data_IF_427605117904
#
_entry.id   IF_427605117904
#
_cell.length_a   1.000
_cell.length_b   1.000
_cell.length_c   1.000
_cell.angle_alpha   90.00
_cell.angle_beta   90.00
_cell.angle_gamma   90.00
#
_symmetry.space_group_name_H-M   'P 1'
#
loop_
_entity.id
_entity.type
_entity.pdbx_description
1 polymer ?
#
# COMPACT_ATOMS: atom_id res chain seq x y z
N UNK A 1 17.57 -1.88 -17.95
CA UNK A 1 16.95 -1.31 -17.35
C UNK A 1 16.59 0.11 -18.45
N UNK A 2 15.45 0.64 -18.48
CA UNK A 2 15.54 2.26 -19.04
C UNK A 2 15.18 3.52 -17.78
N UNK A 3 15.12 4.02 -18.03
CA UNK A 3 15.07 5.18 -17.41
C UNK A 3 14.42 6.19 -18.05
N UNK A 4 13.38 6.41 -17.78
CA UNK A 4 12.33 7.85 -18.27
C UNK A 4 11.40 8.92 -17.07
N UNK A 5 11.71 9.76 -17.59
CA UNK A 5 11.64 11.26 -16.46
C UNK A 5 10.60 11.85 -17.36
N UNK A 6 10.06 11.75 -17.99
CA UNK A 6 9.02 12.99 -18.86
C UNK A 6 8.15 11.93 -19.56
N UNK A 7 6.86 12.45 -19.59
CA UNK A 7 5.33 11.52 -20.25
C UNK A 7 5.96 11.39 -21.42
N UNK A 8 6.69 12.01 -22.01
CA UNK A 8 6.73 11.89 -23.95
C UNK A 8 7.82 10.62 -23.92
N UNK A 9 8.90 10.93 -22.86
CA UNK A 9 9.56 9.17 -23.10
C UNK A 9 8.69 7.96 -22.70
N UNK A 10 8.18 8.00 -21.58
CA UNK A 10 7.28 7.14 -21.01
C UNK A 10 6.16 6.87 -21.95
N UNK A 11 5.56 7.73 -23.04
CA UNK A 11 4.63 7.19 -24.18
C UNK A 11 5.18 6.62 -25.28
N UNK A 12 6.33 7.23 -25.99
CA UNK A 12 7.12 6.60 -26.58
C UNK A 12 7.71 5.14 -26.30
N UNK A 13 8.07 4.70 -25.20
CA UNK A 13 8.29 3.88 -24.28
C UNK A 13 6.75 2.76 -24.98
N UNK A 14 5.97 3.04 -24.13
CA UNK A 14 4.92 2.45 -24.11
C UNK A 14 4.41 1.63 -25.35
N UNK A 15 4.40 2.99 -26.61
CA UNK A 15 3.97 3.10 -27.73
C UNK A 15 4.88 1.66 -28.48
N UNK A 16 6.35 1.77 -28.59
CA UNK A 16 6.84 1.12 -29.62
C UNK A 16 7.11 -0.16 -28.81
N UNK A 17 6.15 -0.68 -27.53
CA UNK A 17 5.93 -1.82 -26.61
C UNK A 17 4.72 -2.48 -26.46
N UNK A 18 3.64 -1.62 -27.59
CA UNK A 18 2.33 -1.77 -27.58
C UNK A 18 1.41 -3.24 -27.61
N UNK A 19 2.58 -4.33 -28.26
CA UNK A 19 2.12 -5.86 -28.62
C UNK A 19 2.39 -6.62 -27.41
N UNK A 20 3.26 -5.86 -26.40
CA UNK A 20 3.85 -6.48 -25.02
C UNK A 20 3.10 -6.04 -23.88
N UNK A 21 2.35 -7.82 -22.83
CA UNK A 21 1.25 -7.58 -22.09
C UNK A 21 2.70 -6.50 -20.71
N UNK A 22 1.68 -5.74 -19.86
CA UNK A 22 2.81 -4.87 -19.00
C UNK A 22 1.81 -4.77 -17.84
N UNK A 23 2.85 -5.07 -16.47
CA UNK A 23 3.01 -4.72 -15.52
C UNK A 23 3.33 -3.29 -14.64
N UNK A 24 2.90 -3.11 -14.18
CA UNK A 24 3.19 -1.36 -13.26
C UNK A 24 2.99 -1.89 -11.95
N UNK A 25 4.58 -1.62 -11.42
CA UNK A 25 4.61 -1.34 -10.07
C UNK A 25 4.80 -0.10 -9.39
N UNK A 26 3.73 0.70 -9.24
CA UNK A 26 3.77 1.92 -8.72
C UNK A 26 4.58 2.09 -7.25
N UNK A 27 5.42 2.71 -6.87
CA UNK A 27 5.67 3.55 -5.96
C UNK A 27 6.31 4.97 -5.97
N UNK A 28 7.05 5.30 -4.63
CA UNK A 28 7.12 6.28 -4.31
C UNK A 28 8.81 6.68 -4.10
N UNK A 29 9.43 5.35 -4.28
CA UNK A 29 11.41 5.64 -4.10
C UNK A 29 11.49 4.61 -3.03
N UNK A 30 12.51 5.17 -2.42
CA UNK A 30 13.05 4.43 -1.50
C UNK A 30 12.84 3.13 -1.31
N UNK A 31 13.44 2.13 -1.81
CA UNK A 31 12.94 0.98 -2.00
C UNK A 31 13.53 -0.15 -0.70
N UNK A 32 12.50 -1.18 -1.11
CA UNK A 32 13.35 -2.37 -0.04
C UNK A 32 12.57 -3.88 -0.07
N UNK A 33 12.59 -4.54 0.26
CA UNK A 33 12.59 -6.44 -0.01
C UNK A 33 11.10 -5.91 -0.20
N UNK A 34 10.35 -5.41 -0.04
CA UNK A 34 8.70 -5.34 -0.03
C UNK A 34 8.46 -4.92 -1.36
N UNK A 35 8.82 -3.97 -1.84
CA UNK A 35 9.58 -3.27 -3.02
C UNK A 35 9.73 -4.17 -4.31
N UNK A 36 10.41 -5.24 -4.05
CA UNK A 36 11.81 -6.00 -4.86
C UNK A 36 9.96 -7.06 -4.95
N UNK A 37 9.81 -7.35 -4.27
CA UNK A 37 8.68 -8.63 -4.05
C UNK A 37 7.90 -8.30 -4.96
N UNK A 38 7.41 -7.51 -4.98
CA UNK A 38 5.97 -6.96 -6.23
C UNK A 38 6.26 -6.26 -7.63
N UNK A 39 7.71 -6.51 -7.80
CA UNK A 39 8.76 -6.79 -9.16
C UNK A 39 9.39 -8.01 -8.83
N UNK A 40 9.30 -8.53 -8.24
CA UNK A 40 9.62 -10.35 -8.85
C UNK A 40 8.42 -10.92 -8.79
N UNK A 41 6.99 -10.44 -8.17
CA UNK A 41 5.77 -10.93 -8.85
C UNK A 41 4.97 -10.35 -10.16
N UNK A 42 5.41 -8.98 -10.70
CA UNK A 42 5.41 -8.52 -11.81
C UNK A 42 5.76 -9.10 -12.89
N UNK A 43 7.21 -9.61 -13.03
CA UNK A 43 7.97 -10.39 -13.70
C UNK A 43 7.22 -11.37 -14.10
N UNK A 44 6.56 -12.27 -12.94
CA UNK A 44 6.15 -13.74 -12.98
C UNK A 44 4.50 -13.43 -13.31
N UNK A 45 4.12 -12.53 -13.57
CA UNK A 45 3.07 -12.17 -14.24
C UNK A 45 2.61 -11.76 -15.75
N UNK A 46 3.78 -11.00 -16.44
CA UNK A 46 3.65 -10.67 -17.48
C UNK A 46 4.57 -12.01 -18.40
N UNK A 47 5.19 -12.64 -17.76
CA UNK A 47 6.24 -13.33 -18.06
C UNK A 47 7.76 -13.45 -19.02
N UNK A 48 6.77 -12.91 -20.13
CA UNK A 48 7.49 -12.46 -21.29
C UNK A 48 7.22 -10.98 -22.01
N UNK A 49 6.81 -10.38 -21.06
CA UNK A 49 6.51 -9.08 -21.03
C UNK A 49 7.33 -7.75 -21.13
N UNK A 50 6.85 -6.52 -20.23
CA UNK A 50 7.58 -5.83 -19.78
C UNK A 50 7.16 -5.14 -18.16
N UNK A 51 7.79 -4.95 -17.42
CA UNK A 51 7.80 -4.60 -16.12
C UNK A 51 8.25 -3.44 -15.95
N UNK A 52 7.11 -1.91 -15.34
CA UNK A 52 7.11 -0.72 -15.35
C UNK A 52 7.16 -0.25 -13.87
N UNK A 53 8.45 0.08 -13.22
CA UNK A 53 8.26 0.27 -11.93
C UNK A 53 8.50 1.96 -11.75
N UNK A 54 7.05 2.84 -10.95
CA UNK A 54 7.59 3.97 -10.63
C UNK A 54 8.47 4.46 -9.62
N UNK A 55 8.86 5.86 -10.01
CA UNK A 55 9.59 5.87 -8.78
C UNK A 55 9.10 7.82 -8.45
N UNK A 56 8.13 7.93 -7.63
CA UNK A 56 7.15 9.56 -7.87
C UNK A 56 6.82 9.28 -6.30
N UNK A 57 7.06 10.52 -5.68
CA UNK A 57 6.82 11.21 -4.34
C UNK A 57 5.65 11.58 -4.59
N UNK A 58 4.80 11.84 -5.07
CA UNK A 58 3.46 12.05 -5.50
C UNK A 58 3.31 13.29 -4.30
N UNK A 59 3.04 14.40 -4.48
CA UNK A 59 2.82 15.55 -3.49
C UNK A 59 0.92 15.59 -3.09
N UNK A 60 0.33 15.12 -3.74
CA UNK A 60 -1.22 15.71 -3.94
C UNK A 60 -1.75 14.43 -2.60
N UNK A 61 -0.84 13.21 -2.41
CA UNK A 61 -1.22 12.61 -0.98
C UNK A 61 -0.92 12.83 -0.12
N UNK A 62 -0.01 13.95 0.28
CA UNK A 62 0.45 14.15 1.32
C UNK A 62 -0.14 15.51 1.96
N UNK A 63 -0.28 15.50 3.30
CA UNK A 63 -1.24 16.23 4.08
C UNK A 63 -0.31 17.70 4.24
N UNK A 64 -0.43 18.82 4.62
CA UNK A 64 0.75 20.17 5.21
C UNK A 64 1.62 19.89 6.46
N UNK A 65 1.48 18.85 7.02
CA UNK A 65 1.80 18.55 8.08
C UNK A 65 2.18 16.99 8.01
N UNK A 66 2.74 16.49 6.63
CA UNK A 66 3.33 14.93 6.59
C UNK A 66 4.51 15.55 6.45
N UNK A 67 5.16 14.03 5.96
CA UNK A 67 6.81 13.66 5.73
C UNK A 67 7.05 14.48 4.31
N UNK A 68 6.70 14.96 3.60
CA UNK A 68 6.42 15.26 2.17
C UNK A 68 8.13 15.70 1.95
N UNK A 69 8.82 16.58 2.39
CA UNK A 69 9.84 17.33 2.46
C UNK A 69 10.97 15.86 3.30
N UNK A 70 10.77 15.66 4.25
CA UNK A 70 11.85 14.70 4.57
C UNK A 70 11.28 13.23 4.26
N UNK A 71 10.82 12.94 3.39
CA UNK A 71 10.40 11.36 2.37
C UNK A 71 12.13 11.11 1.89
N UNK A 72 12.48 10.18 1.71
CA UNK A 72 13.40 9.48 1.45
C UNK A 72 13.29 9.57 -0.04
N UNK A 73 14.52 10.18 -0.73
CA UNK A 73 14.75 9.99 -1.98
C UNK A 73 15.94 9.78 -2.67
N UNK A 74 16.25 8.17 -3.08
CA UNK A 74 17.37 7.39 -2.96
C UNK A 74 17.27 6.57 -4.36
N UNK A 75 17.40 7.50 -5.69
CA UNK A 75 17.15 7.45 -6.98
C UNK A 75 18.29 6.37 -7.40
N UNK A 76 19.31 6.17 -7.32
CA UNK A 76 20.55 5.44 -7.53
C UNK A 76 20.32 3.69 -7.32
N UNK A 77 20.04 4.40 -5.54
CA UNK A 77 19.36 2.95 -5.06
C UNK A 77 18.67 1.78 -5.83
N UNK A 78 17.33 3.12 -5.83
CA UNK A 78 16.05 2.15 -6.04
C UNK A 78 16.19 1.76 -7.43
N UNK A 79 16.99 2.39 -8.56
CA UNK A 79 17.14 2.10 -9.89
C UNK A 79 17.82 0.69 -9.85
N UNK A 80 19.19 0.30 -9.07
CA UNK A 80 19.98 -0.81 -8.90
C UNK A 80 18.75 -1.71 -8.66
N UNK A 81 18.12 -1.80 -7.43
CA UNK A 81 17.11 -2.30 -6.84
C UNK A 81 16.27 -3.16 -7.88
N UNK A 82 15.94 -1.98 -8.89
CA UNK A 82 14.78 -1.97 -9.62
C UNK A 82 15.27 -3.51 -10.79
N UNK A 83 16.53 -3.03 -11.14
CA UNK A 83 16.93 -3.53 -12.45
C UNK A 83 17.33 -5.46 -11.82
N UNK A 84 17.99 -5.19 -10.48
CA UNK A 84 18.25 -6.28 -10.05
C UNK A 84 17.18 -7.46 -9.92
N UNK A 85 16.29 -6.69 -9.77
CA UNK A 85 14.22 -7.40 -9.85
C UNK A 85 14.04 -7.59 -10.99
N UNK A 86 14.07 -7.45 -12.59
CA UNK A 86 14.03 -7.21 -13.54
C UNK A 86 12.93 -6.50 -13.94
N UNK A 87 13.30 -5.27 -13.56
CA UNK A 87 12.24 -4.36 -14.14
C UNK A 87 12.91 -3.61 -15.58
N UNK A 88 11.61 -4.17 -16.07
CA UNK A 88 12.39 -3.58 -17.81
C UNK A 88 11.90 -2.12 -18.06
N UNK A 89 11.78 -1.13 -17.25
CA UNK A 89 11.77 0.64 -17.19
C UNK A 89 11.33 1.06 -15.95
N UNK A 90 11.72 1.74 -15.33
CA UNK A 90 11.88 3.27 -14.30
C UNK A 90 11.26 4.35 -14.91
N UNK A 91 9.99 4.51 -14.55
CA UNK A 91 9.55 6.05 -14.78
C UNK A 91 9.71 6.87 -13.57
N UNK A 92 10.46 7.77 -13.67
CA UNK A 92 10.54 8.46 -12.29
C UNK A 92 10.90 10.21 -12.87
N UNK A 93 9.82 10.47 -12.91
CA UNK A 93 9.37 12.00 -13.03
C UNK A 93 9.13 12.99 -12.03
N UNK A 94 9.63 14.27 -12.16
CA UNK A 94 9.40 15.47 -11.81
C UNK A 94 7.76 15.56 -11.47
N UNK A 95 7.50 16.40 -10.42
CA UNK A 95 6.40 16.64 -10.06
C UNK A 95 5.00 17.34 -11.19
N UNK A 96 6.11 18.23 -11.90
CA UNK A 96 5.80 19.51 -12.98
C UNK A 96 5.29 18.59 -14.53
N UNK A 97 5.84 16.87 -14.66
CA UNK A 97 6.06 16.38 -15.48
C UNK A 97 4.16 15.73 -15.53
N UNK A 98 4.12 15.43 -13.66
CA UNK A 98 2.71 14.43 -13.95
C UNK A 98 1.74 15.75 -13.51
N UNK A 99 1.76 17.08 -13.32
CA UNK A 99 0.91 17.66 -12.47
C UNK A 99 1.22 19.13 -13.55
N UNK A 100 0.45 19.54 -14.20
CA UNK A 100 0.45 20.66 -15.03
C UNK A 100 -0.22 22.37 -14.04
N UNK A 101 0.27 22.93 -14.19
CA UNK A 101 0.52 24.25 -12.74
C UNK A 101 -1.08 24.63 -12.64
N UNK A 102 -1.66 24.74 -13.70
CA UNK A 102 -3.00 24.74 -13.89
C UNK A 102 -4.30 23.73 -13.26
N UNK A 103 -3.67 22.51 -13.17
CA UNK A 103 -4.61 21.30 -12.89
C UNK A 103 -5.58 21.27 -12.12
N UNK A 104 -6.74 21.11 -12.59
CA UNK A 104 -7.68 21.59 -11.59
C UNK A 104 -9.00 19.97 -11.56
N UNK A 105 -8.69 19.20 -11.57
CA UNK A 105 -9.57 17.39 -12.13
C UNK A 105 -8.80 16.90 -11.00
N UNK A 106 -9.26 16.05 -9.99
CA UNK A 106 -9.14 15.05 -9.42
C UNK A 106 -9.96 14.04 -9.07
N UNK A 107 -9.79 13.11 -8.29
CA UNK A 107 -10.82 11.79 -8.63
C UNK A 107 -10.73 11.76 -7.20
N UNK A 108 -12.27 11.49 -6.84
CA UNK A 108 -12.55 11.38 -5.52
C UNK A 108 -13.42 9.50 -5.35
N UNK A 109 -12.93 8.89 -4.61
CA UNK A 109 -13.82 7.83 -3.69
C UNK A 109 -14.49 8.17 -2.78
N UNK A 110 -15.43 7.89 -2.49
CA UNK A 110 -16.32 8.48 -1.33
C UNK A 110 -16.88 7.57 -0.76
N UNK A 111 -16.89 6.37 -0.14
CA UNK A 111 -16.86 5.41 0.55
C UNK A 111 -15.74 4.96 1.17
N UNK A 112 -15.18 3.90 1.08
CA UNK A 112 -13.48 3.35 1.10
C UNK A 112 -12.87 4.27 2.11
N UNK A 113 -12.48 5.50 1.23
CA UNK A 113 -11.76 6.35 1.32
C UNK A 113 -11.97 7.10 2.43
N UNK A 114 -13.24 7.26 3.02
CA UNK A 114 -13.72 8.16 4.00
C UNK A 114 -13.29 7.51 5.90
N UNK A 115 -13.04 6.16 5.85
CA UNK A 115 -12.39 5.90 7.19
C UNK A 115 -11.18 5.55 7.38
N UNK A 116 -10.82 5.20 8.48
CA UNK A 116 -8.88 4.69 9.12
C UNK A 116 -8.33 5.99 8.61
N UNK A 117 -7.14 5.27 7.89
CA UNK A 117 -6.11 6.58 7.12
C UNK A 117 -6.66 7.53 6.32
N UNK A 118 -8.06 7.32 5.25
CA UNK A 118 -8.41 8.07 4.90
C UNK A 118 -9.35 9.64 6.01
N UNK A 119 -9.55 9.36 6.95
CA UNK A 119 -10.14 10.20 8.38
C UNK A 119 -8.82 10.69 9.10
N UNK A 120 -7.95 9.83 9.19
CA UNK A 120 -6.72 10.54 10.51
C UNK A 120 -5.82 11.40 9.01
N UNK A 121 -5.96 11.45 7.42
CA UNK A 121 -5.49 11.99 6.47
C UNK A 121 -6.35 12.50 4.89
N UNK A 122 -7.11 13.40 5.07
CA UNK A 122 -8.25 14.05 4.71
C UNK A 122 -7.53 14.69 3.26
N UNK A 123 -8.05 13.96 2.35
CA UNK A 123 -7.52 14.25 0.79
C UNK A 123 -6.68 13.25 0.64
N UNK A 124 -5.80 12.24 1.25
CA UNK A 124 -4.32 11.25 1.02
C UNK A 124 -5.34 10.73 -0.20
N UNK A 125 -6.65 9.88 -0.12
CA UNK A 125 -6.83 9.06 -1.13
C UNK A 125 -7.01 9.55 -2.45
N UNK A 126 -7.68 10.82 -1.83
CA UNK A 126 -7.62 11.68 -3.59
C UNK A 126 -6.46 12.21 -3.90
N UNK A 127 -5.91 12.20 -3.39
CA UNK A 127 -4.03 12.03 -4.08
C UNK A 127 -3.75 10.51 -4.95
N UNK A 128 -3.48 9.81 -4.50
CA UNK A 128 -3.62 7.98 -4.79
C UNK A 128 -4.77 7.71 -5.90
N UNK A 129 -6.08 8.15 -5.67
CA UNK A 129 -6.91 7.96 -6.83
C UNK A 129 -6.15 8.42 -8.75
N UNK A 130 -6.09 9.78 -7.84
CA UNK A 130 -5.66 11.13 -9.04
C UNK A 130 -4.63 10.44 -9.75
N UNK A 131 -3.04 10.28 -8.69
CA UNK A 131 -1.96 9.71 -9.44
C UNK A 131 -2.05 8.36 -10.20
N UNK A 132 -2.72 7.08 -9.33
CA UNK A 132 -2.44 6.50 -9.69
C UNK A 132 -3.38 6.37 -11.48
N UNK A 133 -4.67 6.84 -11.58
CA UNK A 133 -5.39 6.79 -13.10
C UNK A 133 -4.54 7.44 -13.65
N UNK A 134 -3.82 8.72 -13.42
CA UNK A 134 -3.16 9.33 -14.20
C UNK A 134 -1.13 8.19 -14.47
N UNK A 135 -1.20 7.48 -14.15
CA UNK A 135 -0.41 6.71 -14.39
C UNK A 135 -0.60 5.23 -15.14
N UNK A 136 -2.13 4.87 -14.76
CA UNK A 136 -2.82 3.85 -15.69
C UNK A 136 -3.30 4.42 -16.91
N UNK A 137 -3.16 5.96 -17.19
CA UNK A 137 -3.29 6.38 -18.94
C UNK A 137 -2.37 6.11 -19.27
N UNK A 138 -1.51 7.11 -18.59
CA UNK A 138 0.12 6.99 -18.86
C UNK A 138 0.85 5.90 -19.61
N UNK A 139 0.92 4.78 -18.56
CA UNK A 139 1.57 3.65 -18.60
C UNK A 139 0.80 2.42 -19.47
N UNK A 140 -0.85 2.54 -19.48
CA UNK A 140 -1.52 1.73 -20.36
C UNK A 140 -1.58 -0.08 -20.02
N UNK A 141 -1.10 -0.41 -18.38
CA UNK A 141 -0.69 -1.55 -17.67
C UNK A 141 -2.30 -2.89 -18.25
N UNK A 142 -1.71 -3.90 -18.49
CA UNK A 142 -2.63 -5.23 -18.14
C UNK A 142 -2.53 -5.25 -16.93
N UNK A 143 -1.46 -5.10 -15.82
CA UNK A 143 -1.46 -5.61 -14.70
C UNK A 143 -1.18 -4.73 -13.81
N UNK A 144 -1.49 -4.01 -12.45
CA UNK A 144 -0.91 -3.46 -11.68
C UNK A 144 -0.69 -4.12 -10.06
N UNK A 145 0.03 -3.77 -9.57
CA UNK A 145 0.75 -4.95 -8.52
C UNK A 145 1.09 -4.03 -7.28
N UNK A 146 0.29 -4.51 -6.36
CA UNK A 146 0.26 -3.23 -4.97
C UNK A 146 0.63 -4.45 -3.98
N UNK A 147 0.87 -3.83 -2.54
CA UNK A 147 1.69 -4.73 -1.35
C UNK A 147 0.07 -4.50 -0.78
N UNK A 148 -0.15 -5.33 0.20
CA UNK A 148 -1.41 -5.87 0.81
C UNK A 148 -0.82 -5.29 2.32
N UNK A 149 0.14 -5.01 2.65
CA UNK A 149 0.35 -3.79 3.55
C UNK A 149 -0.45 -2.76 3.90
N UNK A 150 -0.54 -1.94 2.40
CA UNK A 150 -2.02 -0.60 2.33
C UNK A 150 -2.99 -1.16 2.04
N UNK A 151 -3.61 -2.14 3.01
CA UNK A 151 -5.06 -3.05 2.37
C UNK A 151 -5.99 -2.02 2.09
N UNK A 152 -5.75 -0.80 3.06
CA UNK A 152 -7.17 0.06 2.53
C UNK A 152 -6.71 0.82 1.37
N UNK A 153 -5.66 1.04 0.52
CA UNK A 153 -5.17 1.38 -0.35
C UNK A 153 -5.36 0.94 -1.60
N UNK A 154 -5.41 -0.31 -1.13
CA UNK A 154 -5.22 -1.59 -2.19
C UNK A 154 -6.94 -1.73 -2.49
N UNK A 155 -7.92 -1.95 -1.62
CA UNK A 155 -9.03 -1.72 -1.97
C UNK A 155 -9.64 -0.27 -2.56
N UNK A 156 -8.95 0.67 -2.27
CA UNK A 156 -9.67 1.89 -2.81
C UNK A 156 -9.60 2.15 -4.47
N UNK A 157 -7.77 1.16 -4.59
CA UNK A 157 -7.74 1.26 -5.99
C UNK A 157 -8.23 0.01 -6.73
N UNK A 158 -8.83 -0.69 -6.08
CA UNK A 158 -9.43 -1.87 -6.96
C UNK A 158 -11.24 -1.34 -7.24
N UNK A 159 -11.56 -0.47 -6.28
CA UNK A 159 -13.31 0.18 -6.02
C UNK A 159 -12.55 1.00 -7.56
N UNK A 160 -11.29 1.98 -7.59
CA UNK A 160 -11.57 3.15 -8.36
C UNK A 160 -11.18 2.14 -10.03
N UNK A 161 -10.76 1.55 -9.97
CA UNK A 161 -9.98 0.38 -10.90
C UNK A 161 -11.73 0.12 -12.27
N UNK A 162 -12.59 -0.74 -11.28
CA UNK A 162 -14.02 -1.13 -11.36
C UNK A 162 -15.17 0.01 -12.09
N UNK A 163 -15.07 0.75 -11.11
CA UNK A 163 -16.04 2.19 -11.28
C UNK A 163 -15.61 3.17 -12.32
N UNK A 164 -14.22 2.85 -12.48
CA UNK A 164 -13.80 3.64 -13.88
C UNK A 164 -13.66 3.07 -14.86
N UNK A 165 -13.71 1.63 -14.63
CA UNK A 165 -13.78 0.60 -16.31
C UNK A 165 -12.20 0.76 -16.75
N UNK A 166 -11.52 1.25 -15.78
CA UNK A 166 -9.84 0.49 -16.19
C UNK A 166 -9.37 -0.99 -16.63
N UNK A 167 -8.91 -1.07 -17.43
CA UNK A 167 -8.70 -2.51 -18.61
C UNK A 167 -7.88 -2.95 -17.70
N UNK A 168 -7.65 -2.50 -16.60
CA UNK A 168 -6.35 -2.79 -15.61
C UNK A 168 -6.75 -4.09 -14.69
N UNK A 169 -5.99 -5.62 -14.86
CA UNK A 169 -6.21 -6.19 -13.56
C UNK A 169 -5.24 -5.67 -11.97
N UNK A 170 -6.21 -5.60 -10.66
CA UNK A 170 -5.04 -5.14 -9.65
C UNK A 170 -4.88 -6.52 -8.75
N UNK A 171 -3.20 -6.48 -8.78
CA UNK A 171 -3.08 -7.79 -7.97
C UNK A 171 -2.53 -7.44 -6.84
N UNK A 172 -2.78 -7.78 -5.56
CA UNK A 172 -2.35 -7.54 -4.05
C UNK A 172 -1.33 -8.49 -3.91
N UNK A 173 -0.07 -7.67 -3.70
CA UNK A 173 0.77 -9.10 -2.91
C UNK A 173 1.22 -8.77 -1.21
N UNK A 174 1.31 -10.22 -0.96
CA UNK A 174 1.34 -10.37 0.76
C UNK A 174 2.66 -9.31 1.53
N UNK A 175 2.12 -8.79 2.36
CA UNK A 175 3.13 -7.80 3.18
C UNK A 175 4.41 -8.75 3.52
N UNK A 176 5.56 -8.37 3.11
CA UNK A 176 7.69 -8.62 3.53
C UNK A 176 7.01 -7.99 5.08
N UNK A 177 8.20 -8.58 5.67
CA UNK A 177 8.08 -8.33 7.19
C UNK A 177 9.78 -8.77 7.34
N UNK A 178 10.06 -7.63 7.93
CA UNK A 178 11.21 -8.13 9.13
C UNK A 178 11.09 -9.27 9.88
N UNK A 179 12.65 -10.08 9.98
CA UNK A 179 12.80 -11.33 11.07
C UNK A 179 11.75 -11.11 12.07
N UNK A 180 11.27 -9.95 13.12
CA UNK A 180 10.89 -9.92 13.99
C UNK A 180 8.99 -10.01 13.89
N UNK A 181 8.83 -9.82 12.50
CA UNK A 181 7.66 -9.89 12.33
C UNK A 181 7.09 -8.20 11.70
N UNK A 182 7.65 -6.84 12.02
CA UNK A 182 7.58 -6.00 12.06
C UNK A 182 7.00 -5.35 10.18
N UNK A 183 6.01 -4.96 10.00
CA UNK A 183 6.01 -5.35 8.37
C UNK A 183 6.90 -4.08 7.64
N UNK A 184 7.49 -4.42 6.66
CA UNK A 184 8.87 -3.41 6.10
C UNK A 184 7.80 -2.43 5.77
N UNK A 185 8.59 -1.23 6.08
CA UNK A 185 8.43 -0.14 5.66
C UNK A 185 9.55 1.21 5.44
N UNK A 186 9.91 2.13 4.94
CA UNK A 186 10.76 2.88 4.85
C UNK A 186 10.43 4.06 5.91
N UNK A 187 9.67 3.64 6.67
CA UNK A 187 9.14 4.75 7.79
C UNK A 187 10.06 4.13 8.84
N UNK A 188 10.54 2.85 9.02
CA UNK A 188 11.26 2.00 9.60
C UNK A 188 12.14 2.66 10.14
N UNK A 189 12.92 3.15 9.35
CA UNK A 189 14.77 3.80 9.64
C UNK A 189 14.35 5.18 10.80
N UNK A 190 13.21 5.82 10.63
CA UNK A 190 13.06 6.54 11.54
C UNK A 190 13.03 6.53 13.38
N UNK A 191 12.46 5.20 13.21
CA UNK A 191 12.12 4.75 14.59
C UNK A 191 13.90 4.51 15.79
N UNK A 192 13.90 5.12 16.71
CA UNK A 192 14.47 5.06 17.31
C UNK A 192 14.69 3.99 18.16
N UNK A 193 15.93 3.06 18.77
CA UNK A 193 15.97 1.72 18.67
C UNK A 193 15.10 1.13 19.98
N UNK A 194 14.83 2.01 20.80
CA UNK A 194 13.48 1.56 21.69
C UNK A 194 11.83 1.50 20.64
N UNK A 195 12.04 2.44 20.23
CA UNK A 195 10.77 2.42 19.06
C UNK A 195 10.96 1.41 18.55
N UNK A 196 12.02 0.71 17.82
CA UNK A 196 11.98 -0.32 16.98
C UNK A 196 11.71 -1.82 17.90
N UNK A 197 12.28 -1.64 18.86
CA UNK A 197 12.41 -2.53 19.71
C UNK A 197 10.41 -3.23 20.49
N UNK A 198 9.89 -1.57 20.58
CA UNK A 198 8.45 -2.06 20.45
C UNK A 198 8.04 -2.25 19.37
N UNK A 199 8.09 -1.85 18.00
CA UNK A 199 7.03 -1.90 16.91
C UNK A 199 6.54 -3.30 16.65
N UNK A 200 7.33 -4.48 16.36
CA UNK A 200 6.60 -5.94 16.37
C UNK A 200 5.66 -6.11 17.45
N UNK A 201 4.95 -5.80 18.24
CA UNK A 201 4.21 -5.94 18.62
C UNK A 201 2.64 -5.97 18.09
N UNK A 202 2.75 -4.55 17.33
CA UNK A 202 1.54 -4.51 16.51
C UNK A 202 0.97 -5.51 15.53
N UNK A 203 2.01 -6.67 14.89
CA UNK A 203 1.75 -7.59 14.16
C UNK A 203 1.58 -9.00 15.06
N UNK A 204 2.49 -9.17 16.42
CA UNK A 204 2.47 -9.87 17.45
C UNK A 204 0.85 -9.96 17.85
N UNK A 205 0.23 -8.55 18.05
CA UNK A 205 -1.23 -8.84 18.92
C UNK A 205 -2.20 -9.12 17.45
N UNK A 206 -2.49 -8.77 16.43
CA UNK A 206 -3.27 -8.77 15.12
C UNK A 206 -3.00 -9.92 14.92
N UNK A 207 -1.49 -11.19 14.34
CA UNK A 207 -1.85 -12.15 14.02
C UNK A 207 -1.95 -13.05 15.22
N UNK A 208 -1.83 -13.21 16.83
CA UNK A 208 -2.61 -13.49 17.78
C UNK A 208 -4.04 -13.45 17.91
N UNK A 209 -4.96 -12.58 17.57
CA UNK A 209 -6.12 -12.10 17.57
C UNK A 209 -6.96 -12.93 16.46
N UNK A 210 -6.41 -12.89 15.33
CA UNK A 210 -6.79 -13.66 14.44
C UNK A 210 -6.61 -14.83 13.95
N UNK A 211 -5.87 -15.69 15.08
CA UNK A 211 -6.17 -16.73 15.06
C UNK A 211 -6.84 -17.57 16.08
N UNK A 212 -7.16 -16.41 16.88
CA UNK A 212 -8.15 -16.69 17.78
C UNK A 212 -9.36 -16.57 17.59
N UNK A 213 -9.45 -15.69 17.22
CA UNK A 213 -11.22 -15.49 15.76
C UNK A 213 -11.11 -17.22 15.15
N UNK A 214 -10.21 -17.42 14.58
CA UNK A 214 -10.37 -18.46 13.31
C UNK A 214 -10.53 -19.57 14.64
N UNK A 215 -10.67 -19.74 15.87
CA UNK A 215 -10.85 -20.84 16.69
C UNK A 215 -11.95 -20.67 16.92
N UNK A 216 -13.01 -19.79 16.92
CA UNK A 216 -14.05 -19.32 18.04
C UNK A 216 -13.75 -18.74 19.13
N UNK A 217 -12.73 -18.16 19.56
CA UNK A 217 -12.49 -17.77 20.97
C UNK A 217 -13.17 -16.30 20.84
N UNK A 218 -13.95 -15.45 20.23
CA UNK A 218 -14.18 -13.83 20.14
C UNK A 218 -16.11 -14.43 20.25
N UNK A 219 -16.74 -13.54 20.96
CA UNK A 219 -18.25 -13.59 20.53
C UNK A 219 -18.41 -12.56 19.38
N UNK A 220 -17.35 -11.68 19.39
CA UNK A 220 -17.79 -10.56 17.77
C UNK A 220 -16.68 -10.27 18.10
N UNK A 221 -16.97 -9.54 16.37
CA UNK A 221 -15.51 -8.62 15.89
C UNK A 221 -15.21 -6.93 16.97
N UNK A 222 -16.63 -6.74 17.83
CA UNK A 222 -16.21 -6.04 18.64
C UNK A 222 -15.23 -6.39 19.77
N UNK A 223 -15.34 -7.80 20.38
CA UNK A 223 -14.70 -8.22 21.51
C UNK A 223 -13.17 -8.04 21.01
N UNK A 224 -13.28 -8.90 19.85
CA UNK A 224 -11.62 -8.84 18.77
C UNK A 224 -11.14 -8.07 19.57
N UNK A 225 -11.79 -6.40 18.79
CA UNK A 225 -11.41 -5.28 18.28
C UNK A 225 -10.80 -4.89 19.82
N UNK A 226 -11.57 -4.79 20.89
CA UNK A 226 -11.37 -4.63 22.40
C UNK A 226 -9.86 -5.01 23.10
N UNK A 227 -9.69 -6.51 22.76
CA UNK A 227 -8.71 -7.16 22.83
C UNK A 227 -7.22 -6.72 22.29
N UNK A 228 -7.20 -6.41 20.92
CA UNK A 228 -6.27 -5.90 20.39
C UNK A 228 -5.96 -4.51 20.79
N UNK A 229 -6.53 -3.62 21.42
CA UNK A 229 -6.31 -2.38 21.66
C UNK A 229 -5.72 -2.68 22.99
N UNK A 230 -6.20 -3.20 23.98
CA UNK A 230 -5.68 -3.74 24.89
C UNK A 230 -4.28 -3.88 25.16
N UNK A 231 -4.15 -5.57 24.30
CA UNK A 231 -2.69 -5.41 24.08
C UNK A 231 -1.63 -4.64 23.58
N UNK A 232 -2.36 -3.92 22.49
CA UNK A 232 -1.24 -2.85 22.31
C UNK A 232 -1.27 -1.78 22.73
N UNK A 233 -1.81 -1.39 23.85
CA UNK A 233 -2.08 -0.21 25.03
C UNK A 233 -1.16 -1.01 25.89
N UNK A 234 -0.72 -1.86 26.16
CA UNK A 234 0.00 -2.47 27.13
C UNK A 234 1.97 -2.04 26.80
N UNK A 235 1.95 -1.48 25.62
CA UNK A 235 3.57 -1.23 25.40
C UNK A 235 3.46 0.67 25.27
N UNK A 236 3.68 0.62 26.48
CA UNK A 236 3.58 2.37 26.84
C UNK A 236 4.40 3.33 25.38
N UNK A 237 5.13 2.43 24.53
CA UNK A 237 5.12 3.63 23.51
C UNK A 237 4.61 3.50 21.96
N UNK A 238 3.31 2.72 22.15
CA UNK A 238 2.35 2.52 21.44
C UNK A 238 1.22 3.22 21.44
N UNK A 239 0.90 3.98 20.60
CA UNK A 239 0.06 5.62 20.63
C UNK A 239 -1.10 4.56 19.45
N UNK A 240 -2.74 4.26 19.68
CA UNK A 240 -3.37 3.93 18.36
C UNK A 240 -3.75 5.15 18.03
N UNK A 241 -3.73 4.70 16.68
CA UNK A 241 -5.01 5.95 15.81
C UNK A 241 -6.23 5.31 15.35
N UNK A 242 -6.28 3.85 14.94
CA UNK A 242 -7.14 3.01 14.84
C UNK A 242 -7.05 1.65 15.01
N UNK A 243 -7.85 1.11 15.43
CA UNK A 243 -7.86 -0.47 15.13
C UNK A 243 -9.30 -0.77 14.72
N UNK A 244 -9.70 -1.96 13.97
CA UNK A 244 -10.74 -2.25 13.44
C UNK A 244 -11.29 -3.69 12.88
N UNK A 245 -12.14 -4.20 13.02
CA UNK A 245 -12.16 -5.52 12.29
C UNK A 245 -13.20 -5.32 11.13
N UNK A 246 -12.74 -5.86 9.95
CA UNK A 246 -13.49 -5.64 9.09
C UNK A 246 -13.63 -6.78 7.90
N UNK A 247 -14.07 -6.53 7.20
CA UNK A 247 -14.73 -7.78 5.53
C UNK A 247 -13.30 -7.77 4.88
N UNK A 248 -12.71 -8.81 4.40
CA UNK A 248 -11.94 -8.96 4.03
C UNK A 248 -11.94 -8.45 2.48
N UNK A 249 -13.13 -8.53 1.59
CA UNK A 249 -13.54 -8.26 0.31
C UNK A 249 -14.29 -6.99 0.27
N UNK A 250 -15.45 -6.74 1.20
CA UNK A 250 -15.75 -5.30 1.09
C UNK A 250 -15.11 -4.46 1.70
N UNK A 251 -13.91 -4.63 2.83
CA UNK A 251 -13.37 -3.66 3.13
C UNK A 251 -14.58 -2.66 4.11
N UNK A 252 -16.07 -3.25 5.10
CA UNK A 252 -16.73 -2.50 5.88
C UNK A 252 -16.55 -3.48 7.19
N UNK A 253 -16.62 -2.97 8.41
CA UNK A 253 -16.77 -3.11 9.29
C UNK A 253 -18.22 -4.31 9.73
N UNK A 254 -17.20 -5.55 10.50
CA UNK A 254 -18.47 -6.34 10.73
C UNK A 254 -18.71 -6.02 12.26
N UNK A 255 -20.22 -6.53 11.67
CA UNK A 255 -21.19 -6.77 13.38
C UNK A 255 -20.76 -8.10 13.81
N UNK A 256 -20.64 -9.05 12.88
CA UNK A 256 -20.70 -10.17 13.42
C UNK A 256 -19.40 -10.96 12.22
N UNK A 257 -18.92 -12.48 12.91
CA UNK A 257 -18.34 -13.27 12.06
C UNK A 257 -18.73 -14.18 11.05
N UNK A 258 -20.12 -14.58 10.73
CA UNK A 258 -21.04 -15.31 10.26
C UNK A 258 -20.82 -14.86 8.44
N UNK A 259 -20.44 -15.62 7.93
CA UNK A 259 -20.07 -15.83 6.51
C UNK A 259 -19.81 -14.73 5.90
N UNK A 260 -18.78 -14.40 6.76
CA UNK A 260 -17.62 -12.76 6.47
C UNK A 260 -16.10 -13.60 6.32
N UNK A 261 -14.86 -13.14 5.87
CA UNK A 261 -13.84 -13.55 5.81
C UNK A 261 -12.84 -12.06 6.93
N UNK A 262 -12.75 -12.00 8.56
CA UNK A 262 -12.37 -11.38 8.88
C UNK A 262 -11.03 -10.87 8.95
N UNK A 263 -10.71 -9.48 8.52
CA UNK A 263 -9.45 -9.08 8.81
C UNK A 263 -9.00 -7.59 9.74
N UNK A 264 -8.34 -7.89 10.33
CA UNK A 264 -7.55 -7.19 11.57
C UNK A 264 -6.96 -5.67 10.71
N UNK A 265 -7.60 -4.45 11.41
CA UNK A 265 -6.80 -3.30 10.40
C UNK A 265 -6.24 -2.50 11.74
N UNK A 266 -4.82 -1.88 11.92
CA UNK A 266 -4.42 -1.15 12.76
C UNK A 266 -3.39 -0.36 12.42
N UNK A 267 -3.24 1.19 12.35
CA UNK A 267 -2.40 2.27 12.66
C UNK A 267 -2.15 2.35 14.11
N UNK A 268 -0.88 2.46 14.49
CA UNK A 268 -0.36 3.05 15.88
C UNK A 268 0.99 3.71 15.12
N UNK A 269 1.32 4.82 16.01
CA UNK A 269 2.11 5.42 16.28
C UNK A 269 3.31 5.44 17.34
N UNK A 270 4.68 5.05 17.31
CA UNK A 270 5.95 5.16 18.05
C UNK A 270 6.24 6.44 17.87
N UNK A 271 6.64 7.17 19.05
CA UNK A 271 6.59 8.32 19.02
C UNK A 271 6.33 9.53 18.19
N UNK A 272 6.72 9.93 17.11
CA UNK A 272 5.71 10.25 16.00
C UNK A 272 6.07 9.71 14.19
N UNK A 273 6.74 8.54 14.28
CA UNK A 273 5.97 7.77 13.55
C UNK A 273 4.98 6.82 13.38
N UNK A 274 4.17 7.11 12.00
CA UNK A 274 3.10 6.09 12.11
C UNK A 274 3.37 4.77 11.30
N UNK A 275 2.91 3.85 11.77
CA UNK A 275 2.95 2.53 10.99
C UNK A 275 1.41 2.36 11.28
N UNK A 276 1.23 1.30 9.94
CA UNK A 276 0.14 0.40 9.65
C UNK A 276 0.38 -0.95 9.28
N UNK A 277 -0.59 -1.62 10.06
CA UNK A 277 -0.45 -3.43 9.66
C UNK A 277 -1.84 -3.99 9.86
N UNK A 278 -1.87 -5.01 8.75
CA UNK A 278 -2.97 -5.65 8.87
C UNK A 278 -2.95 -7.36 8.83
N UNK A 279 -3.95 -7.95 9.04
CA UNK A 279 -3.82 -9.48 8.87
C UNK A 279 -5.16 -9.65 8.87
N UNK A 280 -5.32 -11.04 8.02
CA UNK A 280 -5.92 -11.58 7.70
C UNK A 280 -6.65 -13.04 8.89
N UNK A 281 -7.76 -12.97 9.51
CA UNK A 281 -8.36 -13.92 9.99
C UNK A 281 -8.05 -15.36 9.21
N UNK A 282 -7.28 -16.59 9.15
CA UNK A 282 -7.12 -17.60 8.55
C UNK A 282 -9.02 -18.68 8.76
N UNK A 283 -9.19 -19.03 7.41
CA UNK A 283 -10.89 -19.63 7.17
C UNK A 283 -10.30 -20.60 8.63
N UNK A 284 -11.28 -21.06 9.22
CA UNK A 284 -11.66 -22.36 9.83
C UNK A 284 -11.64 -23.53 9.05
N UNK A 285 -10.91 -24.33 9.32
CA UNK A 285 -10.81 -25.36 8.69
C UNK A 285 -12.42 -26.17 9.02
N UNK A 286 -13.69 -25.92 8.74
CA UNK A 286 -14.49 -26.74 9.24
C UNK A 286 -14.57 -28.22 8.61
#
# INVERSE_FOLDING_TARGET
>A
MELLKTREELQSWVNNRSSRPRALVPTMGALHQGHASLIDAAVKLVDSGDVLTTIFVNPTQFGPNEDFASYPRRLEADLTLCESHGSTAVFAPEAYHIYDSNSSVSIHESKLSRRWCGASRPGHFDGVCTVVAKLFLLAQPNTAVFGEKDFQQLAVIQRLTRDLNFPVEIVGCPTVREADGLAMSSRNTYLSEEERAAAPILHRTLRSVANDISRGKFPSPEVAREEIIERISSETLARIDYVDVVDSDSLEPLDSFDNHLPRLLAAVFFGNIRLIDNVGAPQSIR
#
